data_IF_295515205955
#
_entry.id   IF_295515205955
#
_cell.length_a   1.000
_cell.length_b   1.000
_cell.length_c   1.000
_cell.angle_alpha   90.00
_cell.angle_beta   90.00
_cell.angle_gamma   90.00
#
_symmetry.space_group_name_H-M   'P 1'
#
loop_
_entity.id
_entity.type
_entity.pdbx_description
1 polymer ?
#
# COMPACT_ATOMS: atom_id res chain seq x y z
N UNK A 1 6.58 9.83 3.44
CA UNK A 1 7.45 11.08 3.03
C UNK A 1 8.56 10.20 2.29
N UNK A 2 8.86 10.78 1.63
CA UNK A 2 10.48 10.06 0.81
C UNK A 2 11.54 10.78 1.80
N UNK A 3 12.41 10.00 2.68
CA UNK A 3 13.40 10.03 3.41
C UNK A 3 14.90 9.70 3.27
N UNK A 4 15.84 10.78 2.64
CA UNK A 4 17.31 9.89 2.01
C UNK A 4 17.65 9.45 3.42
N UNK A 5 17.92 9.66 4.70
CA UNK A 5 18.28 9.15 5.83
C UNK A 5 17.89 7.55 5.48
N UNK A 6 16.38 7.13 5.22
CA UNK A 6 15.67 6.18 5.24
C UNK A 6 15.83 5.29 3.92
N UNK A 7 16.54 5.93 2.92
CA UNK A 7 16.47 4.97 1.79
C UNK A 7 17.97 4.72 2.13
N UNK A 8 19.11 5.24 2.51
CA UNK A 8 20.40 4.78 2.88
C UNK A 8 20.18 3.90 3.95
N UNK A 9 19.82 3.92 4.56
CA UNK A 9 19.40 2.72 5.83
C UNK A 9 19.47 1.32 5.64
N UNK A 10 18.08 1.65 4.16
CA UNK A 10 17.21 0.16 3.72
C UNK A 10 18.24 -0.29 3.03
N UNK A 11 19.32 0.63 2.03
CA UNK A 11 20.11 0.02 0.99
C UNK A 11 21.42 -0.78 1.78
N UNK A 12 21.86 -0.56 3.20
CA UNK A 12 22.51 -0.89 3.81
C UNK A 12 22.29 -2.12 4.39
N UNK A 13 21.11 -2.08 4.22
CA UNK A 13 20.65 -3.91 5.01
C UNK A 13 19.65 -4.64 4.23
N UNK A 14 20.56 -4.37 2.75
CA UNK A 14 20.32 -5.20 1.64
C UNK A 14 18.45 -5.14 1.50
N UNK A 15 18.08 -4.01 1.89
CA UNK A 15 16.38 -3.55 1.21
C UNK A 15 16.25 -2.96 0.10
N UNK A 16 14.95 -3.41 0.09
CA UNK A 16 15.33 -2.32 -1.14
C UNK A 16 13.98 -1.20 -1.22
N UNK A 17 13.86 0.11 -1.41
CA UNK A 17 12.41 1.12 -1.45
C UNK A 17 12.04 1.53 -2.81
N UNK A 18 10.49 1.66 -2.06
CA UNK A 18 9.81 2.49 -3.66
C UNK A 18 9.03 3.24 -3.06
N UNK A 19 9.50 4.57 -3.39
CA UNK A 19 8.97 6.27 -2.84
C UNK A 19 8.19 7.05 -4.04
N UNK A 20 7.11 7.63 -3.59
CA UNK A 20 5.85 8.42 -4.63
C UNK A 20 6.73 9.43 -3.82
N UNK A 21 7.44 10.39 -4.53
CA UNK A 21 7.41 11.81 -4.11
C UNK A 21 6.54 13.02 -4.61
N UNK A 22 6.37 13.55 -3.64
CA UNK A 22 4.99 14.27 -3.27
C UNK A 22 5.65 15.94 -3.45
N UNK A 23 4.84 16.66 -2.93
CA UNK A 23 5.09 18.45 -3.02
C UNK A 23 5.75 18.77 -1.90
N UNK A 24 6.42 17.75 -0.85
CA UNK A 24 7.42 17.89 0.43
C UNK A 24 8.85 17.64 -0.31
N UNK A 25 8.60 17.88 -1.47
CA UNK A 25 10.25 17.61 -2.33
C UNK A 25 10.72 17.90 -3.98
N UNK A 26 9.34 19.33 -3.79
CA UNK A 26 9.47 19.80 -5.01
C UNK A 26 10.84 20.00 -6.15
N UNK A 27 11.87 20.12 -5.85
CA UNK A 27 12.79 20.02 -6.70
C UNK A 27 12.77 18.89 -7.39
N UNK A 28 12.86 17.94 -6.64
CA UNK A 28 12.86 16.23 -7.07
C UNK A 28 11.85 15.43 -7.72
N UNK A 29 10.67 16.37 -7.60
CA UNK A 29 9.62 15.89 -8.44
C UNK A 29 9.59 16.77 -9.75
N UNK A 30 10.00 17.62 -9.64
CA UNK A 30 10.37 18.91 -10.81
C UNK A 30 11.27 18.24 -11.49
N UNK A 31 12.45 18.00 -11.16
CA UNK A 31 13.03 17.14 -11.83
C UNK A 31 13.10 15.75 -12.73
N UNK A 32 12.04 15.26 -12.18
CA UNK A 32 11.42 13.68 -12.49
C UNK A 32 10.44 14.26 -13.17
N UNK A 33 9.59 15.26 -13.05
CA UNK A 33 8.69 15.52 -14.29
C UNK A 33 9.00 15.72 -15.90
N UNK A 34 10.22 17.51 -15.33
CA UNK A 34 10.57 17.74 -16.48
C UNK A 34 11.21 16.50 -17.54
N UNK A 35 11.72 15.57 -17.37
CA UNK A 35 12.65 14.39 -17.79
C UNK A 35 11.89 13.25 -18.88
N UNK A 36 10.18 13.52 -17.76
CA UNK A 36 8.83 12.60 -19.09
C UNK A 36 7.92 13.37 -19.36
N UNK A 37 8.67 15.07 -19.47
CA UNK A 37 7.76 15.67 -20.22
C UNK A 37 7.54 15.49 -21.64
N UNK A 38 8.01 15.28 -22.58
CA UNK A 38 8.41 14.55 -23.89
C UNK A 38 7.94 13.31 -24.06
N UNK A 39 7.81 12.41 -22.77
CA UNK A 39 7.84 10.59 -23.13
C UNK A 39 5.73 11.03 -23.74
N UNK A 40 5.36 10.27 -25.11
CA UNK A 40 4.42 9.86 -25.38
C UNK A 40 4.11 8.30 -24.99
N UNK A 41 4.98 7.30 -25.56
CA UNK A 41 4.66 5.79 -25.32
C UNK A 41 5.05 5.07 -23.77
N UNK A 42 4.25 4.95 -23.30
CA UNK A 42 4.19 4.28 -21.60
C UNK A 42 5.11 2.67 -22.32
N UNK A 43 5.73 2.73 -21.42
CA UNK A 43 6.64 1.16 -21.31
C UNK A 43 5.63 0.13 -20.94
N UNK A 44 4.37 0.24 -19.91
CA UNK A 44 3.32 -0.31 -19.67
C UNK A 44 2.48 0.54 -19.28
N UNK A 45 1.29 -0.05 -19.71
CA UNK A 45 -0.49 0.09 -19.47
C UNK A 45 -0.70 -1.02 -19.49
N UNK A 46 -1.61 -0.68 -18.40
CA UNK A 46 -3.18 -1.68 -17.80
C UNK A 46 -4.30 -0.81 -18.01
N UNK A 47 -5.03 -2.16 -18.54
CA UNK A 47 -6.58 -1.69 -18.29
C UNK A 47 -7.31 -2.16 -17.43
N UNK A 48 -7.49 -1.63 -16.26
CA UNK A 48 -8.30 -2.76 -14.96
C UNK A 48 -10.23 -3.18 -16.00
N UNK A 49 -9.95 -4.45 -15.55
CA UNK A 49 -11.92 -4.41 -16.30
C UNK A 49 -12.33 -3.98 -15.02
N UNK A 50 -14.02 -3.48 -15.72
CA UNK A 50 -14.91 -2.92 -14.72
C UNK A 50 -15.09 -3.37 -13.31
N UNK A 51 -14.78 -2.89 -12.35
CA UNK A 51 -14.89 -3.28 -10.89
C UNK A 51 -15.92 -2.36 -10.02
N UNK A 52 -17.23 -2.26 -9.61
CA UNK A 52 -17.88 -1.47 -8.80
C UNK A 52 -17.82 -0.03 -9.68
N UNK A 53 -18.35 -0.30 -11.09
CA UNK A 53 -18.71 0.78 -11.80
C UNK A 53 -17.89 1.78 -12.26
N UNK A 54 -16.74 1.16 -12.40
CA UNK A 54 -15.70 2.00 -12.67
C UNK A 54 -14.60 1.51 -13.79
N UNK A 55 -13.68 2.81 -14.68
CA UNK A 55 -12.56 1.65 -15.65
C UNK A 55 -11.72 2.75 -15.23
N UNK A 56 -10.47 1.63 -15.07
CA UNK A 56 -9.66 2.58 -14.43
C UNK A 56 -8.16 2.16 -15.87
N UNK A 57 -7.47 3.10 -16.09
CA UNK A 57 -6.44 2.76 -16.85
C UNK A 57 -5.01 3.46 -16.07
N UNK A 58 -4.00 2.90 -16.26
CA UNK A 58 -2.74 3.23 -15.04
C UNK A 58 -1.57 2.85 -16.47
N UNK A 59 -0.52 4.20 -16.55
CA UNK A 59 0.57 3.86 -17.86
C UNK A 59 1.14 4.50 -16.63
N UNK A 60 2.67 3.45 -17.24
CA UNK A 60 3.72 3.91 -16.75
C UNK A 60 4.94 3.64 -17.50
N UNK A 61 6.32 5.13 -17.33
CA UNK A 61 7.44 5.33 -17.89
C UNK A 61 8.36 5.15 -16.69
N UNK A 62 9.49 4.61 -16.95
CA UNK A 62 10.49 4.04 -16.35
C UNK A 62 11.85 4.86 -16.71
N UNK A 63 12.99 5.04 -16.17
CA UNK A 63 14.18 5.44 -16.38
C UNK A 63 15.25 5.43 -15.55
N UNK A 64 16.44 4.70 -16.23
CA UNK A 64 17.67 5.17 -15.62
C UNK A 64 18.64 6.47 -16.14
N UNK A 65 18.35 6.96 -16.71
CA UNK A 65 19.06 8.25 -17.24
C UNK A 65 19.53 9.66 -15.94
N UNK A 66 18.27 9.09 -15.28
CA UNK A 66 18.58 10.42 -13.74
C UNK A 66 18.90 9.32 -12.67
N UNK A 67 19.60 8.31 -13.25
CA UNK A 67 20.82 7.67 -11.90
C UNK A 67 21.69 8.54 -11.63
N UNK A 68 21.99 8.95 -10.69
CA UNK A 68 23.21 9.75 -9.91
C UNK A 68 23.22 11.11 -10.61
N UNK A 69 22.37 11.75 -11.64
CA UNK A 69 21.94 13.25 -11.61
C UNK A 69 20.72 13.77 -10.71
N UNK A 70 19.78 12.74 -10.01
CA UNK A 70 18.90 13.22 -8.64
C UNK A 70 19.79 13.56 -7.31
N UNK A 71 19.62 14.06 -6.55
CA UNK A 71 20.00 13.87 -5.30
C UNK A 71 19.00 13.74 -4.46
N UNK A 72 19.09 11.78 -4.35
CA UNK A 72 18.76 10.80 -3.86
C UNK A 72 19.60 9.75 -3.39
N UNK A 73 19.70 8.95 -2.55
CA UNK A 73 20.86 7.78 -2.68
C UNK A 73 20.45 6.79 -2.78
N UNK A 74 21.28 6.04 -3.91
CA UNK A 74 21.04 4.68 -3.99
C UNK A 74 19.41 4.18 -5.36
N UNK A 75 19.26 5.45 -5.84
CA UNK A 75 18.33 5.32 -7.22
C UNK A 75 18.70 4.20 -8.69
N UNK A 76 17.90 3.44 -8.49
CA UNK A 76 18.41 2.46 -9.54
C UNK A 76 17.17 2.81 -10.83
N UNK A 77 15.96 3.08 -10.70
CA UNK A 77 15.46 4.00 -11.50
C UNK A 77 14.44 4.95 -10.93
N UNK A 78 14.00 6.05 -11.61
CA UNK A 78 12.72 7.13 -11.52
C UNK A 78 11.85 5.77 -12.54
N UNK A 79 10.41 7.53 -11.89
CA UNK A 79 9.32 6.54 -12.72
C UNK A 79 8.12 7.68 -12.51
N UNK A 80 6.79 7.56 -13.33
CA UNK A 80 5.96 8.20 -13.29
C UNK A 80 5.03 7.17 -13.68
N UNK A 81 4.31 7.59 -12.60
CA UNK A 81 2.77 6.57 -13.23
C UNK A 81 1.04 7.22 -13.43
N UNK A 82 0.57 7.36 -14.35
CA UNK A 82 -0.48 8.03 -14.59
C UNK A 82 -1.45 7.54 -14.38
N UNK A 83 -2.83 7.97 -14.11
CA UNK A 83 -3.97 6.78 -13.71
C UNK A 83 -5.19 7.84 -14.36
N UNK A 84 -5.25 7.34 -14.89
CA UNK A 84 -7.29 7.72 -15.29
C UNK A 84 -8.00 7.07 -15.12
N UNK A 85 -9.43 7.34 -14.00
CA UNK A 85 -10.50 6.57 -13.67
C UNK A 85 -12.08 7.33 -14.52
N UNK A 86 -12.66 6.63 -14.99
CA UNK A 86 -13.78 6.87 -15.87
C UNK A 86 -15.50 6.49 -14.72
N UNK A 87 -16.08 7.33 -13.97
CA UNK A 87 -16.69 6.64 -13.44
C UNK A 87 -17.99 6.06 -14.60
N UNK A 88 -18.82 5.00 -14.82
CA UNK A 88 -19.54 4.76 -15.94
C UNK A 88 -21.11 5.17 -15.57
N UNK A 89 -21.33 5.23 -13.89
CA UNK A 89 -22.66 6.21 -13.77
C UNK A 89 -22.42 7.61 -13.44
N UNK A 90 -21.17 8.20 -13.34
CA UNK A 90 -21.80 9.42 -13.38
C UNK A 90 -21.07 10.23 -14.99
N UNK A 91 -20.20 9.66 -15.43
CA UNK A 91 -19.30 10.68 -16.59
C UNK A 91 -18.20 10.63 -15.98
N UNK A 92 -17.96 10.86 -14.86
CA UNK A 92 -17.04 11.74 -13.89
C UNK A 92 -15.53 11.13 -14.39
N UNK A 93 -14.45 12.05 -15.03
CA UNK A 93 -13.14 11.41 -14.93
C UNK A 93 -12.70 12.33 -14.31
N UNK A 94 -11.48 11.40 -13.96
CA UNK A 94 -10.26 11.71 -13.05
C UNK A 94 -9.06 11.56 -13.36
N UNK A 95 -7.85 12.22 -13.14
CA UNK A 95 -6.80 11.95 -13.89
C UNK A 95 -5.65 12.56 -12.89
N UNK A 96 -4.81 11.12 -12.73
CA UNK A 96 -3.70 11.76 -11.50
C UNK A 96 -2.06 10.95 -11.87
N UNK A 97 -1.47 11.81 -11.70
CA UNK A 97 0.09 11.65 -12.16
C UNK A 97 0.90 11.49 -10.89
N UNK A 98 1.63 10.21 -10.53
CA UNK A 98 2.36 10.58 -9.35
C UNK A 98 3.79 10.50 -9.88
N UNK A 99 5.07 10.38 -9.33
CA UNK A 99 6.21 10.83 -9.93
C UNK A 99 6.79 9.91 -8.53
N UNK A 100 7.83 8.70 -8.98
CA UNK A 100 8.68 8.33 -7.78
C UNK A 100 9.96 7.52 -8.15
N UNK A 101 10.45 7.16 -7.42
CA UNK A 101 11.95 6.74 -7.00
C UNK A 101 12.23 4.82 -6.86
N UNK A 102 12.96 4.19 -6.80
CA UNK A 102 13.06 2.93 -6.72
C UNK A 102 14.63 2.55 -6.08
N UNK A 103 14.88 1.91 -5.78
CA UNK A 103 16.64 1.60 -5.31
C UNK A 103 16.62 0.00 -6.12
N UNK A 104 15.62 -0.53 -7.19
CA UNK A 104 15.95 -1.70 -8.04
C UNK A 104 15.97 -1.13 -9.21
N UNK A 105 16.93 -1.91 -9.75
CA UNK A 105 17.10 -1.56 -10.78
C UNK A 105 16.20 -2.42 -12.62
N UNK A 106 16.19 -2.12 -13.53
CA UNK A 106 15.12 -2.09 -14.40
C UNK A 106 15.36 -4.07 -14.38
N UNK A 107 16.49 -4.68 -14.17
CA UNK A 107 16.71 -5.91 -13.88
C UNK A 107 16.05 -6.66 -12.95
N UNK A 108 15.77 -6.09 -11.57
CA UNK A 108 14.97 -6.75 -10.46
C UNK A 108 13.90 -6.15 -10.56
N UNK A 109 13.21 -5.42 -11.35
CA UNK A 109 12.09 -4.76 -11.55
C UNK A 109 11.58 -4.37 -12.33
N UNK A 110 10.44 -5.12 -13.40
CA UNK A 110 10.59 -3.98 -15.24
C UNK A 110 8.91 -2.72 -15.14
N UNK A 111 8.73 -2.39 -15.38
CA UNK A 111 7.69 -1.19 -15.38
C UNK A 111 5.92 -1.92 -15.00
N UNK A 112 5.94 -3.23 -15.24
CA UNK A 112 4.66 -3.95 -14.88
C UNK A 112 5.17 -4.10 -13.51
N UNK A 113 5.79 -4.35 -12.70
CA UNK A 113 6.10 -5.29 -11.39
C UNK A 113 6.10 -3.56 -9.94
N UNK A 114 6.71 -2.62 -11.23
CA UNK A 114 6.93 -1.03 -10.43
C UNK A 114 5.27 -0.84 -10.16
N UNK A 115 4.29 -0.99 -11.12
CA UNK A 115 2.85 -1.07 -10.93
C UNK A 115 2.27 -1.84 -9.99
N UNK A 116 2.31 -2.63 -10.10
CA UNK A 116 1.90 -3.55 -8.82
C UNK A 116 2.55 -3.72 -7.34
N UNK A 117 3.47 -3.22 -7.32
CA UNK A 117 4.08 -2.76 -6.11
C UNK A 117 2.66 -1.15 -5.83
N UNK A 118 3.11 -0.19 -6.57
CA UNK A 118 2.17 0.88 -6.17
C UNK A 118 0.48 0.37 -6.19
N UNK A 119 0.03 -0.86 -7.03
CA UNK A 119 -0.99 -1.14 -6.33
C UNK A 119 -1.30 -1.70 -5.26
N UNK A 120 -0.23 -2.64 -4.66
CA UNK A 120 -0.08 -3.41 -3.45
C UNK A 120 -0.25 -2.36 -2.43
N UNK A 121 0.37 -1.01 -2.32
CA UNK A 121 0.68 0.00 -1.48
C UNK A 121 -0.90 0.24 -0.97
N UNK A 122 -1.93 0.54 -1.64
CA UNK A 122 -3.22 1.01 -1.98
C UNK A 122 -4.06 -0.59 -1.21
N UNK A 123 -3.56 -1.89 -1.14
CA UNK A 123 -4.21 -2.63 -0.35
C UNK A 123 -3.92 -2.91 1.25
N UNK A 124 -2.55 -1.98 1.20
CA UNK A 124 -2.18 -1.85 2.70
C UNK A 124 -3.51 -1.04 3.56
N UNK A 125 -3.33 0.27 2.92
CA UNK A 125 -4.61 0.90 3.47
C UNK A 125 -5.85 0.67 3.98
N UNK A 126 -6.09 0.15 2.54
CA UNK A 126 -7.18 -0.51 2.74
C UNK A 126 -7.74 -1.79 3.59
N UNK A 127 -6.77 -2.53 4.05
CA UNK A 127 -6.88 -3.76 4.50
C UNK A 127 -6.77 -3.77 5.79
N UNK A 128 -5.72 -2.69 6.39
CA UNK A 128 -4.78 -2.45 7.61
C UNK A 128 -5.24 -0.65 7.87
N UNK A 129 -5.09 -0.23 7.41
CA UNK A 129 -5.40 1.03 7.82
C UNK A 129 -6.81 1.77 8.19
N UNK A 130 -7.50 1.15 6.79
CA UNK A 130 -8.97 1.34 7.03
C UNK A 130 -9.59 0.64 7.94
N UNK A 131 -9.35 -0.56 8.20
CA UNK A 131 -9.58 -1.45 9.44
C UNK A 131 -9.18 -0.69 11.42
N UNK A 132 -8.00 -0.48 11.48
CA UNK A 132 -7.81 0.20 12.67
C UNK A 132 -8.57 1.61 12.81
N UNK A 133 -8.55 2.27 11.91
CA UNK A 133 -9.23 3.67 12.21
C UNK A 133 -10.60 3.65 11.77
N UNK A 134 -11.70 2.75 11.16
CA UNK A 134 -12.85 2.97 11.41
C UNK A 134 -13.38 1.56 12.01
N UNK A 135 -12.96 0.86 11.98
CA UNK A 135 -13.92 -0.52 12.70
C UNK A 135 -13.41 0.14 13.98
N UNK A 136 -11.84 0.16 14.33
CA UNK A 136 -11.44 0.14 15.93
C UNK A 136 -11.14 1.53 16.31
N UNK A 137 -11.70 2.39 15.04
CA UNK A 137 -11.63 4.06 16.33
C UNK A 137 -10.41 4.44 16.29
N UNK A 138 -9.38 4.31 15.73
CA UNK A 138 -8.30 4.62 16.16
C UNK A 138 -7.82 5.95 16.40
N UNK A 139 -7.94 6.77 15.79
CA UNK A 139 -8.10 8.19 15.94
C UNK A 139 -8.94 8.74 17.27
N UNK A 140 -10.04 8.21 17.18
CA UNK A 140 -11.03 8.67 18.45
C UNK A 140 -10.75 8.29 19.77
N UNK A 141 -9.57 7.25 19.70
CA UNK A 141 -9.06 6.39 20.93
C UNK A 141 -8.65 7.22 22.03
N UNK A 142 -9.32 7.92 23.17
CA UNK A 142 -9.03 8.56 24.06
C UNK A 142 -8.06 8.03 25.33
N UNK A 143 -7.52 6.73 25.31
CA UNK A 143 -6.57 6.04 26.14
C UNK A 143 -5.13 7.18 25.51
N UNK A 144 -4.48 7.58 27.00
CA UNK A 144 -3.38 8.83 26.94
C UNK A 144 -2.51 8.71 27.74
N UNK A 145 -2.15 7.83 28.51
CA UNK A 145 -2.02 7.51 30.16
C UNK A 145 -0.66 6.06 29.68
N UNK A 146 0.43 6.64 30.03
CA UNK A 146 1.66 5.41 30.09
C UNK A 146 1.54 4.85 28.87
N UNK A 147 1.93 3.68 28.37
CA UNK A 147 1.82 2.89 27.63
C UNK A 147 0.47 2.13 26.93
N UNK A 148 -0.61 2.81 27.69
CA UNK A 148 -2.26 2.47 27.40
C UNK A 148 -2.21 2.71 25.69
N UNK A 149 -1.75 3.50 24.82
CA UNK A 149 -1.72 4.00 23.49
C UNK A 149 -1.39 2.70 23.07
N UNK A 150 0.27 3.00 23.29
CA UNK A 150 1.32 1.62 22.23
C UNK A 150 -0.05 0.39 22.97
N UNK A 151 -0.26 -0.22 23.65
CA UNK A 151 -0.35 -1.67 24.42
C UNK A 151 -2.13 -1.99 23.34
N UNK A 152 -2.95 -0.54 23.73
CA UNK A 152 -4.53 -1.20 22.96
C UNK A 152 -4.02 -1.09 20.89
N UNK A 153 -3.00 -0.14 20.92
CA UNK A 153 -2.38 -0.44 18.96
C UNK A 153 -1.56 -1.52 18.78
N UNK A 154 -0.61 -2.23 19.56
CA UNK A 154 -0.69 -3.31 19.43
C UNK A 154 -1.24 -4.66 19.61
N UNK A 155 -2.29 -4.29 20.35
CA UNK A 155 -3.48 -5.23 20.65
C UNK A 155 -4.30 -5.39 19.27
N UNK A 156 -5.05 -4.08 19.01
CA UNK A 156 -6.00 -4.20 17.62
C UNK A 156 -4.91 -5.03 17.05
N UNK A 157 -3.48 -4.53 16.43
CA UNK A 157 -2.76 -5.00 14.78
C UNK A 157 -2.68 -6.52 15.03
N UNK A 158 -2.47 -7.22 16.40
CA UNK A 158 -2.73 -8.52 16.86
C UNK A 158 -4.04 -9.17 16.14
N UNK A 159 -4.68 -8.48 16.89
CA UNK A 159 -6.11 -9.01 16.32
C UNK A 159 -6.65 -9.22 15.11
N UNK A 160 -6.06 -8.19 14.13
CA UNK A 160 -6.33 -8.29 12.41
C UNK A 160 -5.58 -9.34 11.98
N UNK A 161 -4.36 -9.43 12.86
CA UNK A 161 -2.80 -10.42 11.84
C UNK A 161 -3.79 -12.05 12.40
N UNK A 162 -4.31 -12.17 13.24
CA UNK A 162 -4.57 -13.23 13.73
C UNK A 162 -6.30 -13.76 13.13
N UNK A 163 -6.78 -12.60 12.45
CA UNK A 163 -7.87 -13.04 11.68
C UNK A 163 -6.74 -13.06 9.77
N UNK A 164 -6.19 -12.16 9.85
CA UNK A 164 -5.42 -12.62 8.55
C UNK A 164 -4.73 -13.87 8.35
N UNK A 165 -4.39 -14.33 9.66
CA UNK A 165 -3.68 -15.75 9.26
C UNK A 165 -4.50 -16.88 8.77
N UNK A 166 -5.76 -17.08 9.70
CA UNK A 166 -7.21 -17.55 9.32
C UNK A 166 -7.78 -17.31 7.65
N UNK A 167 -7.30 -16.80 6.72
CA UNK A 167 -7.15 -16.56 5.49
C UNK A 167 -8.85 -15.90 5.11
N UNK A 168 -8.96 -15.34 6.38
CA UNK A 168 -10.46 -14.04 5.71
C UNK A 168 -10.13 -13.05 5.25
N UNK A 169 -10.77 -13.27 3.99
CA UNK A 169 -10.65 -12.12 3.01
C UNK A 169 -11.53 -10.40 3.41
N UNK A 170 -12.51 -10.45 4.34
CA UNK A 170 -13.21 -9.52 4.69
C UNK A 170 -13.16 -9.44 6.45
N UNK A 171 -12.07 -8.89 6.69
CA UNK A 171 -11.62 -8.58 8.35
C UNK A 171 -12.31 -7.84 9.30
N UNK A 172 -13.37 -6.93 8.43
CA UNK A 172 -14.09 -6.03 8.93
C UNK A 172 -15.85 -6.57 9.76
N UNK A 173 -16.10 -7.63 8.54
CA UNK A 173 -17.00 -8.62 8.59
C UNK A 173 -16.73 -9.52 9.66
N UNK A 174 -15.66 -9.73 9.36
CA UNK A 174 -15.32 -11.16 10.53
C UNK A 174 -15.25 -10.15 11.83
N UNK A 175 -14.78 -9.32 11.98
CA UNK A 175 -14.70 -8.75 13.65
C UNK A 175 -16.25 -8.26 14.00
N UNK A 176 -17.23 -8.18 13.39
CA UNK A 176 -18.47 -7.67 13.58
C UNK A 176 -19.29 -9.24 13.80
N UNK A 177 -18.86 -10.45 13.33
CA UNK A 177 -19.46 -11.27 13.47
C UNK A 177 -18.92 -12.33 15.25
N UNK A 178 -17.70 -11.95 14.92
CA UNK A 178 -16.86 -12.27 16.31
C UNK A 178 -17.25 -11.25 17.66
N UNK A 179 -18.05 -10.11 17.57
CA UNK A 179 -18.26 -9.36 18.72
C UNK A 179 -19.47 -10.07 18.70
N UNK A 180 -20.68 -10.29 17.53
CA UNK A 180 -21.78 -10.84 18.19
C UNK A 180 -21.97 -12.03 18.60
N UNK A 181 -20.84 -12.55 18.85
CA UNK A 181 -20.83 -14.35 19.17
C UNK A 181 -19.86 -14.72 20.11
N UNK A 182 -19.26 -14.02 20.90
CA UNK A 182 -18.42 -14.37 21.84
C UNK A 182 -17.98 -16.26 22.53
N UNK A 183 -18.54 -16.96 21.55
CA UNK A 183 -18.27 -18.67 21.60
C UNK A 183 -17.46 -18.34 20.55
N UNK A 184 -17.71 -18.22 18.71
CA UNK A 184 -16.94 -17.95 18.42
C UNK A 184 -15.94 -17.56 18.73
N UNK A 185 -15.72 -16.45 19.20
CA UNK A 185 -14.18 -15.67 19.41
C UNK A 185 -13.63 -16.81 20.66
N UNK A 186 -14.34 -17.79 21.24
CA UNK A 186 -12.95 -18.26 22.23
C UNK A 186 -12.68 -19.54 21.23
N UNK A 187 -13.54 -20.56 20.34
CA UNK A 187 -13.36 -21.14 19.34
C UNK A 187 -12.14 -20.25 18.39
N UNK A 188 -12.39 -19.32 18.11
CA UNK A 188 -10.88 -18.76 17.13
C UNK A 188 -9.65 -18.30 18.03
N UNK A 189 -9.92 -18.34 19.21
CA UNK A 189 -8.66 -18.54 20.10
C UNK A 189 -8.43 -19.33 20.26
N UNK A 190 -8.82 -21.15 20.18
CA UNK A 190 -8.55 -22.41 20.46
C UNK A 190 -9.29 -22.63 22.00
N UNK A 191 -9.61 -21.60 22.58
CA UNK A 191 -9.59 -21.52 24.16
C UNK A 191 -10.92 -22.66 24.78
N UNK A 192 -12.09 -23.18 23.28
CA UNK A 192 -13.00 -24.10 23.38
C UNK A 192 -12.71 -25.80 22.98
N UNK A 193 -12.81 -26.64 23.69
CA UNK A 193 -12.89 -28.28 22.93
C UNK A 193 -13.27 -28.22 21.50
N UNK A 194 -14.17 -27.78 21.04
CA UNK A 194 -14.19 -27.52 19.94
C UNK A 194 -13.09 -27.05 19.02
N UNK A 195 -12.31 -26.37 19.08
CA UNK A 195 -11.35 -25.68 18.63
C UNK A 195 -10.46 -26.97 18.45
N UNK A 196 -10.33 -27.78 19.01
CA UNK A 196 -9.29 -29.20 18.88
C UNK A 196 -9.25 -29.99 17.94
N UNK A 197 -11.06 -30.29 17.26
CA UNK A 197 -10.84 -31.01 16.46
C UNK A 197 -11.09 -30.58 15.17
N UNK A 198 -10.40 -29.49 14.76
CA UNK A 198 -10.72 -29.40 13.25
C UNK A 198 -8.92 -29.26 12.85
N UNK A 199 -8.47 -30.52 12.61
CA UNK A 199 -7.11 -30.34 11.61
C UNK A 199 -8.00 -31.21 10.42
N UNK A 200 -8.17 -31.21 9.31
CA UNK A 200 -8.37 -31.75 8.03
C UNK A 200 -6.92 -32.61 8.04
N UNK A 201 -6.76 -33.54 7.98
CA UNK A 201 -5.87 -34.61 7.63
C UNK A 201 -5.22 -33.82 6.04
#
# INVERSE_FOLDING_TARGET
MTQRKLAAYLVERDAHYYFIVKGNQPTLEQDIALHFKDRKQPDFAELTPPDHGRIETRKIWTTTELNGCLNFPHVGQAFVIERQTINKRTGKRSHEIAYGLTSRSPQQADPKRILQVNRGHWTIENTCHYVLDWIYDEDRCRIRTGYGPENITRLRRFAISLIKARGVANVAQKIRQLNWNPRLLFDYLRMTQNSCRARPS
#
